data_IF_304001629649
#
_entry.id   IF_304001629649
#
_cell.length_a   1.000
_cell.length_b   1.000
_cell.length_c   1.000
_cell.angle_alpha   90.00
_cell.angle_beta   90.00
_cell.angle_gamma   90.00
#
_symmetry.space_group_name_H-M   'P 1'
#
loop_
_entity.id
_entity.type
_entity.pdbx_description
1 polymer ?
#
# COMPACT_ATOMS: atom_id res chain seq x y z
N UNK A 1 55.44 -19.87 -22.54
CA UNK A 1 54.22 -20.19 -23.20
C UNK A 1 53.29 -19.90 -22.21
N UNK A 2 52.59 -18.34 -22.81
CA UNK A 2 51.72 -18.01 -23.38
C UNK A 2 50.22 -19.11 -22.76
N UNK A 3 49.18 -18.04 -21.72
CA UNK A 3 48.95 -16.80 -22.66
C UNK A 3 47.41 -17.16 -22.01
N UNK A 4 46.62 -15.81 -21.29
CA UNK A 4 45.65 -15.25 -21.01
C UNK A 4 43.86 -15.86 -21.27
N UNK A 5 43.53 -15.47 -20.47
CA UNK A 5 42.54 -14.75 -20.55
C UNK A 5 41.06 -14.35 -19.24
N UNK A 6 41.00 -13.03 -18.89
CA UNK A 6 39.94 -12.42 -17.76
C UNK A 6 38.57 -12.36 -18.86
N UNK A 7 37.37 -12.31 -18.45
CA UNK A 7 36.55 -11.61 -18.75
C UNK A 7 35.15 -12.22 -19.34
N UNK A 8 34.10 -12.36 -18.79
CA UNK A 8 33.17 -11.73 -18.92
C UNK A 8 31.78 -13.27 -19.61
N UNK A 9 30.41 -12.79 -18.99
CA UNK A 9 29.12 -12.60 -19.36
C UNK A 9 28.55 -13.92 -19.45
N UNK A 10 27.38 -14.30 -18.60
CA UNK A 10 25.37 -13.80 -18.95
C UNK A 10 25.78 -15.09 -19.90
N UNK A 11 24.73 -16.12 -19.70
CA UNK A 11 23.32 -16.63 -20.14
C UNK A 11 22.98 -17.23 -19.06
N UNK A 12 21.64 -16.91 -18.23
CA UNK A 12 20.82 -17.61 -17.32
C UNK A 12 19.89 -17.16 -18.31
N UNK A 13 19.72 -17.82 -19.09
CA UNK A 13 18.46 -18.34 -19.77
C UNK A 13 17.64 -19.30 -19.32
N UNK A 14 16.19 -18.74 -18.41
CA UNK A 14 15.05 -19.41 -18.56
C UNK A 14 15.27 -20.85 -18.37
N UNK A 15 15.12 -21.22 -17.11
CA UNK A 15 14.58 -22.80 -16.26
C UNK A 15 13.32 -22.37 -16.36
N UNK A 16 12.62 -22.59 -16.87
CA UNK A 16 11.32 -22.70 -16.19
C UNK A 16 10.79 -23.95 -14.76
N UNK A 17 10.70 -23.40 -14.27
CA UNK A 17 10.27 -23.98 -12.74
C UNK A 17 8.82 -24.21 -12.62
N UNK A 18 8.86 -25.60 -13.42
CA UNK A 18 7.41 -25.96 -12.72
C UNK A 18 7.09 -27.19 -11.87
N UNK A 19 6.73 -25.93 -10.59
CA UNK A 19 6.67 -26.87 -9.33
C UNK A 19 5.07 -26.78 -9.13
N UNK A 20 5.08 -28.28 -9.30
CA UNK A 20 3.75 -28.73 -8.92
C UNK A 20 3.86 -28.63 -7.38
N UNK A 21 2.82 -27.55 -6.77
CA UNK A 21 2.56 -27.01 -5.38
C UNK A 21 0.83 -28.30 -5.01
N UNK A 22 2.00 -29.45 -4.71
CA UNK A 22 0.69 -30.12 -3.81
C UNK A 22 0.55 -29.58 -2.71
N UNK A 23 -0.37 -28.18 -2.59
CA UNK A 23 -0.72 -27.85 -1.39
C UNK A 23 -1.95 -28.77 -0.53
N UNK A 24 -1.39 -29.23 0.30
CA UNK A 24 -2.25 -30.21 1.34
C UNK A 24 -3.19 -29.21 2.37
N UNK A 25 -4.23 -28.75 2.51
CA UNK A 25 -5.04 -28.40 3.30
C UNK A 25 -4.77 -26.93 3.21
N UNK A 26 -5.60 -26.46 3.32
CA UNK A 26 -6.70 -25.35 3.81
C UNK A 26 -7.52 -25.34 3.15
N UNK A 27 -8.78 -25.67 3.22
CA UNK A 27 -10.79 -25.54 2.43
C UNK A 27 -10.94 -24.41 3.71
N UNK A 28 -9.88 -23.24 3.43
CA UNK A 28 -10.66 -21.74 3.72
C UNK A 28 -11.10 -20.88 2.61
N UNK A 29 -12.37 -20.76 2.74
CA UNK A 29 -13.32 -19.80 2.02
C UNK A 29 -12.16 -18.43 1.63
N UNK A 30 -11.53 -18.82 0.73
CA UNK A 30 -10.69 -17.66 -0.04
C UNK A 30 -12.03 -16.54 -0.99
N UNK A 31 -12.92 -16.03 0.04
CA UNK A 31 -14.14 -14.85 -0.12
C UNK A 31 -14.09 -13.75 0.46
N UNK A 32 -13.72 -12.82 0.17
CA UNK A 32 -13.90 -11.78 0.68
C UNK A 32 -14.99 -11.01 0.04
N UNK A 33 -15.87 -10.44 0.80
CA UNK A 33 -16.82 -9.69 0.40
C UNK A 33 -16.38 -8.34 -1.33
N UNK A 34 -17.09 -8.29 -2.31
CA UNK A 34 -16.46 -7.35 -3.04
C UNK A 34 -17.25 -5.97 -3.36
N UNK A 35 -15.65 -5.13 -2.78
CA UNK A 35 -15.68 -3.72 -2.69
C UNK A 35 -16.98 -3.15 -3.47
N UNK A 36 -17.44 -1.81 -2.96
CA UNK A 36 -18.63 -1.23 -3.65
C UNK A 36 -18.33 0.32 -3.92
N UNK A 37 -18.50 0.88 -4.86
CA UNK A 37 -17.69 2.24 -5.10
C UNK A 37 -19.19 2.93 -4.38
N UNK A 38 -18.46 4.08 -3.64
CA UNK A 38 -19.35 4.83 -3.35
C UNK A 38 -19.33 5.88 -4.39
N UNK A 39 -20.69 5.98 -4.57
CA UNK A 39 -21.55 6.81 -5.30
C UNK A 39 -20.71 8.58 -6.24
N UNK A 40 -20.40 8.74 -6.90
CA UNK A 40 -19.94 10.23 -7.09
C UNK A 40 -18.55 10.22 -7.22
N UNK A 41 -17.45 9.62 -6.20
CA UNK A 41 -16.12 9.67 -6.48
C UNK A 41 -15.95 8.61 -7.37
N UNK A 42 -16.47 8.06 -8.44
CA UNK A 42 -15.97 7.29 -9.59
C UNK A 42 -15.82 9.03 -10.67
N UNK A 43 -16.59 10.32 -10.41
CA UNK A 43 -16.18 11.48 -11.30
C UNK A 43 -14.56 11.53 -11.27
N UNK A 44 -14.38 12.08 -12.96
CA UNK A 44 -13.17 12.66 -12.76
C UNK A 44 -12.81 13.53 -13.91
N UNK A 45 -11.76 14.34 -14.41
CA UNK A 45 -11.72 14.98 -15.46
C UNK A 45 -10.30 14.83 -16.17
N UNK A 46 -10.07 13.93 -17.30
CA UNK A 46 -9.22 13.09 -18.24
C UNK A 46 -8.38 14.60 -18.61
N UNK A 47 -8.97 15.64 -18.67
CA UNK A 47 -7.75 17.23 -19.36
C UNK A 47 -7.27 17.49 -17.75
N UNK A 48 -7.83 17.71 -16.81
CA UNK A 48 -7.27 17.96 -15.88
C UNK A 48 -5.99 17.26 -15.02
N UNK A 49 -5.34 17.04 -15.81
CA UNK A 49 -4.06 16.57 -15.06
C UNK A 49 -2.63 17.35 -14.41
N UNK A 50 -3.67 18.74 -13.56
CA UNK A 50 -2.62 19.67 -12.52
C UNK A 50 -2.10 18.26 -11.64
N UNK A 51 -0.94 18.52 -11.34
CA UNK A 51 -0.45 17.82 -10.18
C UNK A 51 -0.17 18.57 -8.88
N UNK A 52 -0.75 17.75 -8.16
CA UNK A 52 -0.89 17.98 -6.33
C UNK A 52 0.82 18.29 -5.70
N UNK A 53 0.93 18.82 -5.25
CA UNK A 53 2.38 19.01 -4.52
C UNK A 53 2.40 18.12 -3.30
N UNK A 54 3.00 17.24 -3.06
CA UNK A 54 3.11 16.04 -2.25
C UNK A 54 4.78 16.21 -1.06
N UNK A 55 5.29 17.12 -1.55
CA UNK A 55 6.86 17.69 -1.09
C UNK A 55 6.67 17.39 0.33
N UNK A 56 5.96 18.18 1.21
CA UNK A 56 5.62 18.09 2.78
C UNK A 56 5.55 16.78 3.35
N UNK A 57 4.61 16.24 2.40
CA UNK A 57 4.89 14.72 2.69
C UNK A 57 5.95 13.67 2.66
N UNK A 58 6.49 14.02 1.26
CA UNK A 58 8.13 13.35 0.85
C UNK A 58 8.85 13.81 2.56
N UNK A 59 8.98 14.84 2.40
CA UNK A 59 10.57 15.46 3.64
C UNK A 59 9.69 14.37 4.54
N UNK A 60 8.52 14.22 5.17
CA UNK A 60 8.37 13.93 6.31
C UNK A 60 8.96 11.86 7.02
N UNK A 61 8.64 11.74 5.11
CA UNK A 61 9.01 9.89 4.61
C UNK A 61 10.09 10.10 4.58
N UNK A 62 10.98 10.86 4.06
CA UNK A 62 12.51 10.68 4.13
C UNK A 62 13.35 11.31 5.27
N UNK A 63 12.87 11.66 6.37
CA UNK A 63 13.22 12.26 7.47
C UNK A 63 13.32 10.97 8.39
N UNK A 64 11.68 10.32 8.27
CA UNK A 64 11.10 9.30 9.45
C UNK A 64 11.35 7.86 8.70
N UNK A 65 11.24 7.79 7.76
CA UNK A 65 11.57 5.82 7.29
C UNK A 65 13.21 5.70 7.03
N UNK A 66 13.50 4.52 7.72
CA UNK A 66 14.23 3.43 7.40
C UNK A 66 14.30 2.71 6.72
N UNK A 67 15.72 1.91 6.06
CA UNK A 67 14.98 0.93 5.63
C UNK A 67 16.08 0.04 6.54
N UNK A 68 15.88 -1.28 7.05
CA UNK A 68 16.87 -2.09 7.45
C UNK A 68 17.24 -3.31 6.46
N UNK A 69 18.01 -4.07 6.81
CA UNK A 69 18.84 -5.40 6.28
C UNK A 69 17.82 -6.14 4.80
N UNK A 70 16.84 -6.06 5.69
CA UNK A 70 15.01 -7.28 5.13
C UNK A 70 14.75 -6.54 3.82
N UNK A 71 15.16 -5.14 3.59
CA UNK A 71 14.60 -3.82 2.99
C UNK A 71 12.66 -3.68 3.98
N UNK A 72 12.56 -3.74 4.91
CA UNK A 72 11.54 -3.22 5.41
C UNK A 72 11.29 -2.16 5.99
N UNK A 73 10.37 -1.31 5.49
CA UNK A 73 10.26 0.39 6.25
C UNK A 73 10.09 0.66 7.19
N UNK A 74 10.88 1.26 8.23
CA UNK A 74 10.14 1.38 9.82
C UNK A 74 10.15 3.13 9.72
N UNK A 75 8.79 3.40 10.18
CA UNK A 75 8.55 4.62 10.50
C UNK A 75 9.05 5.57 12.09
N UNK A 76 10.13 6.06 12.44
CA UNK A 76 10.53 6.17 13.43
C UNK A 76 9.16 7.47 14.13
N UNK A 77 8.11 7.22 14.45
CA UNK A 77 7.30 7.88 15.29
C UNK A 77 7.69 8.59 16.56
N UNK A 78 8.35 8.11 17.28
CA UNK A 78 9.08 8.38 18.77
C UNK A 78 10.21 9.66 17.97
N UNK A 79 9.84 9.91 17.28
CA UNK A 79 11.53 10.76 16.44
C UNK A 79 11.14 12.30 16.39
N UNK A 80 9.79 12.00 15.78
CA UNK A 80 8.63 13.05 14.92
C UNK A 80 8.81 14.10 16.35
N UNK A 81 9.27 15.23 15.80
CA UNK A 81 9.24 16.95 15.78
C UNK A 81 7.79 17.42 16.02
N UNK A 82 7.44 18.24 16.95
CA UNK A 82 5.73 18.85 16.68
C UNK A 82 5.89 19.70 15.67
N UNK A 83 7.08 20.55 15.39
CA UNK A 83 7.06 21.31 14.00
C UNK A 83 7.13 19.79 12.92
N UNK A 84 7.51 19.00 12.61
CA UNK A 84 7.21 18.26 11.82
C UNK A 84 5.72 17.31 11.73
N UNK A 85 5.19 16.93 13.15
CA UNK A 85 3.67 16.79 13.05
C UNK A 85 2.99 18.01 12.55
N UNK A 86 2.88 19.06 12.74
CA UNK A 86 2.61 20.12 11.81
C UNK A 86 2.22 20.09 10.74
N UNK A 87 3.18 20.08 9.82
CA UNK A 87 3.70 20.13 8.96
C UNK A 87 2.91 18.87 7.84
N UNK A 88 2.87 17.66 8.98
CA UNK A 88 1.84 16.65 8.27
C UNK A 88 0.48 17.22 7.92
N UNK A 89 -0.21 17.67 9.32
CA UNK A 89 -1.06 18.24 9.35
C UNK A 89 -1.85 19.21 8.61
N UNK A 90 -0.52 20.20 8.21
CA UNK A 90 -1.23 21.26 7.27
C UNK A 90 -1.02 20.68 6.04
N UNK A 91 -0.32 19.35 5.78
CA UNK A 91 -0.58 18.75 4.18
C UNK A 91 -1.88 18.33 4.09
N UNK A 92 -2.14 17.67 5.29
CA UNK A 92 -3.38 17.12 5.13
C UNK A 92 -4.69 18.09 4.78
N UNK A 93 -4.58 19.22 5.44
CA UNK A 93 -5.41 20.02 5.37
C UNK A 93 -5.43 20.91 4.02
N UNK A 94 -4.55 21.04 3.77
CA UNK A 94 -4.49 21.27 2.18
C UNK A 94 -4.87 20.64 1.15
N UNK A 95 -4.72 18.98 1.09
CA UNK A 95 -4.94 18.13 0.26
C UNK A 95 -6.78 17.76 0.30
N UNK A 96 -7.76 18.36 1.65
CA UNK A 96 -8.86 18.46 2.10
C UNK A 96 -9.50 19.67 0.69
N UNK A 97 -8.75 20.88 0.75
CA UNK A 97 -8.92 21.72 -0.39
C UNK A 97 -9.35 21.60 -1.95
N UNK A 98 -8.94 20.41 -1.95
CA UNK A 98 -8.37 20.28 -4.01
C UNK A 98 -9.75 19.44 -4.21
N UNK A 99 -10.44 19.97 -5.39
CA UNK A 99 -11.71 19.52 -5.48
C UNK A 99 -10.77 17.98 -6.68
N UNK A 100 -11.01 16.93 -6.34
CA UNK A 100 -10.06 15.85 -6.85
C UNK A 100 -11.16 15.27 -7.53
N UNK A 101 -12.49 15.22 -7.26
CA UNK A 101 -13.40 14.60 -8.49
C UNK A 101 -12.97 15.39 -10.13
N UNK A 102 -12.33 16.50 -10.03
CA UNK A 102 -12.13 17.26 -11.33
C UNK A 102 -10.79 16.98 -11.53
N UNK A 103 -10.16 15.82 -10.65
CA UNK A 103 -8.76 15.73 -11.50
C UNK A 103 -9.08 13.97 -12.42
N UNK A 104 -7.76 14.38 -13.20
CA UNK A 104 -7.51 13.42 -14.16
C UNK A 104 -7.35 11.77 -12.65
N UNK A 105 -7.90 10.75 -13.41
CA UNK A 105 -7.57 9.19 -12.46
C UNK A 105 -6.26 9.42 -12.24
N UNK A 106 -5.50 9.40 -12.72
CA UNK A 106 -3.93 9.43 -11.85
C UNK A 106 -3.26 10.01 -11.26
N UNK A 107 -3.98 11.53 -10.72
CA UNK A 107 -3.42 11.88 -10.21
C UNK A 107 -4.65 11.93 -8.97
N UNK A 108 -5.90 11.33 -8.97
CA UNK A 108 -6.83 10.86 -8.20
C UNK A 108 -6.05 9.86 -6.92
N UNK A 109 -5.68 8.71 -8.07
CA UNK A 109 -4.86 7.22 -7.53
C UNK A 109 -3.71 7.86 -6.32
N UNK A 110 -2.73 8.68 -6.82
CA UNK A 110 -1.81 9.15 -6.40
C UNK A 110 -2.82 10.00 -4.90
N UNK A 111 -3.24 11.09 -5.11
CA UNK A 111 -3.94 11.73 -4.00
C UNK A 111 -4.18 10.69 -3.06
N UNK A 112 -5.51 9.56 -3.21
CA UNK A 112 -6.08 8.90 -2.44
C UNK A 112 -4.99 8.21 -1.73
N UNK A 113 -3.63 7.35 -1.81
CA UNK A 113 -2.45 6.70 -1.63
C UNK A 113 -2.28 7.28 -0.81
N UNK A 114 -1.35 8.72 -0.81
CA UNK A 114 -0.75 9.59 -0.29
C UNK A 114 -2.00 10.43 0.97
N UNK A 115 -2.94 10.18 0.73
CA UNK A 115 -3.97 11.20 1.61
C UNK A 115 -4.25 9.70 3.38
N UNK A 116 -4.77 8.39 2.43
CA UNK A 116 -4.23 7.11 3.24
C UNK A 116 -3.12 7.22 3.97
N UNK A 117 -2.31 7.07 3.80
CA UNK A 117 -1.03 6.81 4.78
C UNK A 117 -0.49 8.22 4.94
N UNK A 118 -0.99 9.10 5.03
CA UNK A 118 -0.53 10.21 5.71
C UNK A 118 -1.78 10.28 7.24
N UNK A 119 -2.96 9.97 6.81
CA UNK A 119 -3.86 9.70 7.58
C UNK A 119 -3.63 9.26 8.97
N UNK A 120 -3.04 7.93 8.38
CA UNK A 120 -2.72 6.92 8.88
C UNK A 120 -1.53 6.89 10.35
N UNK A 121 -0.52 7.82 9.38
CA UNK A 121 0.85 7.93 10.32
C UNK A 121 0.30 9.48 11.48
N UNK A 122 -1.21 10.11 10.63
CA UNK A 122 -1.19 11.33 11.86
C UNK A 122 -1.70 10.78 13.31
N UNK A 123 -2.68 9.56 12.76
CA UNK A 123 -3.50 9.40 13.81
C UNK A 123 -2.27 8.51 14.25
N UNK A 124 -1.51 7.47 14.27
CA UNK A 124 -1.04 6.59 15.03
C UNK A 124 0.49 7.99 15.98
N UNK A 125 0.76 8.98 15.28
CA UNK A 125 1.05 9.89 16.43
C UNK A 125 0.48 10.93 16.75
N UNK A 126 -0.91 10.78 16.76
CA UNK A 126 -1.62 11.43 18.01
C UNK A 126 -1.84 10.37 19.11
N UNK A 127 -1.71 9.12 18.77
CA UNK A 127 -1.70 7.77 19.58
C UNK A 127 -0.52 7.51 20.25
N UNK A 128 0.66 8.11 20.03
CA UNK A 128 2.10 7.18 20.03
C UNK A 128 2.25 7.76 21.94
N UNK A 129 3.00 6.66 22.34
CA UNK A 129 3.29 5.69 22.17
C UNK A 129 2.10 4.72 22.40
N UNK A 130 1.91 3.87 20.95
CA UNK A 130 1.16 2.61 21.35
C UNK A 130 2.11 1.42 20.84
N UNK A 131 1.28 0.04 21.25
CA UNK A 131 1.71 -0.88 20.51
C UNK A 131 1.88 -1.49 19.21
N UNK A 132 0.09 -1.41 19.20
CA UNK A 132 -0.78 -1.49 17.89
C UNK A 132 -1.19 -0.74 17.27
N UNK A 133 -1.89 -0.18 16.42
CA UNK A 133 -2.41 0.53 15.55
C UNK A 133 -3.94 0.22 15.72
N UNK A 134 -3.77 -1.30 16.26
CA UNK A 134 -5.16 -2.09 16.37
C UNK A 134 -5.51 -1.18 18.19
N UNK A 135 -4.40 -1.00 18.37
CA UNK A 135 -5.04 -0.61 20.06
C UNK A 135 -5.63 1.25 20.15
N UNK A 136 -5.32 1.31 18.82
CA UNK A 136 -6.41 3.02 19.25
C UNK A 136 -7.87 3.06 18.63
N UNK A 137 -8.53 2.80 19.58
CA UNK A 137 -9.94 2.28 19.46
C UNK A 137 -10.76 3.70 19.06
N UNK A 138 -10.56 4.51 18.12
CA UNK A 138 -11.39 5.87 18.50
C UNK A 138 -12.57 5.71 17.51
N UNK A 139 -13.08 4.11 16.25
CA UNK A 139 -14.29 4.30 15.89
C UNK A 139 -15.40 4.05 16.50
N UNK A 140 -15.43 3.94 17.55
CA UNK A 140 -16.81 3.65 18.60
C UNK A 140 -16.39 1.94 19.35
N UNK A 141 -17.38 1.65 20.16
CA UNK A 141 -17.81 0.59 20.85
C UNK A 141 -17.14 -0.57 19.86
N UNK A 142 -16.31 -1.49 20.51
CA UNK A 142 -16.38 -2.66 19.79
C UNK A 142 -14.83 -2.62 18.15
N UNK A 143 -14.75 -1.20 18.33
CA UNK A 143 -14.04 -0.74 17.42
C UNK A 143 -12.33 -1.40 17.42
N UNK A 144 -11.73 -2.42 16.49
CA UNK A 144 -10.65 -3.05 16.57
C UNK A 144 -9.66 -2.23 15.87
N UNK A 145 -9.16 -0.64 16.18
CA UNK A 145 -8.66 0.19 15.43
C UNK A 145 -8.92 1.22 15.33
N UNK A 146 -8.28 2.28 14.79
CA UNK A 146 -8.87 3.78 13.44
C UNK A 146 -10.02 4.12 12.45
N UNK A 147 -9.44 2.73 11.77
CA UNK A 147 -10.70 2.98 10.42
C UNK A 147 -11.65 3.29 9.99
N UNK A 148 -12.79 3.27 10.79
CA UNK A 148 -14.20 3.74 10.64
C UNK A 148 -14.18 5.15 11.61
N UNK A 149 -13.21 5.71 11.77
CA UNK A 149 -13.41 6.98 12.33
C UNK A 149 -13.31 7.92 11.19
N UNK A 150 -14.29 8.90 11.23
CA UNK A 150 -14.18 10.29 10.09
C UNK A 150 -13.18 11.04 10.54
N UNK A 151 -12.16 11.21 9.56
CA UNK A 151 -10.65 12.14 10.14
C UNK A 151 -10.68 13.02 9.31
N UNK A 152 -11.45 13.38 8.15
CA UNK A 152 -11.05 14.73 7.42
C UNK A 152 -12.21 14.65 6.43
N UNK A 153 -12.64 15.98 5.80
CA UNK A 153 -13.98 16.31 4.87
C UNK A 153 -13.28 16.64 3.70
N UNK A 154 -13.58 15.89 2.56
CA UNK A 154 -13.57 15.96 0.97
C UNK A 154 -14.47 16.39 0.39
N UNK A 155 -14.59 17.68 -0.28
CA UNK A 155 -15.52 17.66 -1.00
C UNK A 155 -17.26 17.82 -0.26
N UNK A 156 -17.19 17.85 0.96
CA UNK A 156 -18.27 18.26 1.75
C UNK A 156 -18.76 16.58 2.37
N UNK A 157 -18.15 16.02 2.31
CA UNK A 157 -18.09 14.55 2.70
C UNK A 157 -17.31 13.98 3.60
N UNK A 158 -17.57 13.61 4.93
CA UNK A 158 -16.88 13.01 6.11
C UNK A 158 -15.90 11.89 5.20
N UNK A 159 -14.83 11.94 4.98
CA UNK A 159 -14.28 10.46 5.29
C UNK A 159 -13.38 9.53 5.75
N UNK A 160 -13.22 8.34 6.27
CA UNK A 160 -12.49 7.54 7.03
C UNK A 160 -11.38 6.63 6.31
N UNK A 161 -10.54 5.83 6.85
CA UNK A 161 -9.85 5.11 6.07
C UNK A 161 -10.42 3.86 5.27
N UNK A 162 -11.22 3.50 6.27
CA UNK A 162 -12.17 2.51 5.74
C UNK A 162 -12.76 2.82 4.06
N UNK A 163 -13.10 4.04 3.81
CA UNK A 163 -13.97 4.84 2.65
C UNK A 163 -13.15 4.55 1.94
N UNK A 164 -11.99 5.54 2.24
CA UNK A 164 -10.56 5.57 1.19
C UNK A 164 -10.13 3.98 0.53
N UNK A 165 -10.04 3.17 1.21
CA UNK A 165 -9.69 1.81 0.84
C UNK A 165 -10.31 0.85 0.04
N UNK A 166 -11.78 1.25 0.95
CA UNK A 166 -13.03 -0.07 0.34
C UNK A 166 -14.14 0.90 -0.08
N UNK A 167 -14.19 1.96 -0.65
CA UNK A 167 -14.53 2.37 -1.19
C UNK A 167 -14.39 3.29 -2.47
N UNK A 168 -13.38 3.54 -2.39
CA UNK A 168 -12.63 4.61 -3.58
C UNK A 168 -11.73 3.64 -3.77
N UNK A 169 -10.40 3.55 -3.41
CA UNK A 169 -9.52 2.81 -4.32
C UNK A 169 -9.70 1.66 -5.06
N UNK A 170 -10.09 0.68 -4.16
CA UNK A 170 -10.37 -0.54 -4.20
C UNK A 170 -11.19 -1.02 -5.77
N UNK A 171 -12.28 -0.32 -5.87
CA UNK A 171 -13.54 -0.62 -6.49
C UNK A 171 -13.38 -0.13 -7.88
N UNK A 172 -13.16 1.47 -7.48
CA UNK A 172 -12.31 2.43 -8.94
C UNK A 172 -11.53 1.51 -9.60
N UNK A 173 -10.23 1.35 -9.39
CA UNK A 173 -9.05 1.41 -9.91
C UNK A 173 -8.85 -0.51 -10.81
N UNK A 174 -9.56 -1.34 -8.93
CA UNK A 174 -9.48 -2.15 -9.30
C UNK A 174 -8.06 -3.37 -9.57
N UNK A 175 -6.98 -2.89 -8.92
CA UNK A 175 -5.93 -2.64 -9.05
C UNK A 175 -5.46 -3.96 -7.85
N UNK A 176 -5.17 -5.21 -7.78
CA UNK A 176 -4.46 -5.72 -6.61
C UNK A 176 -3.23 -4.79 -5.80
N UNK A 177 -2.23 -3.92 -7.01
CA UNK A 177 -1.50 -3.53 -6.24
C UNK A 177 -1.32 -2.34 -5.32
N UNK A 178 -2.83 -1.66 -5.64
CA UNK A 178 -3.50 -0.97 -3.89
C UNK A 178 -2.72 -1.32 -2.63
N UNK A 179 -2.90 -2.41 -2.56
CA UNK A 179 -2.89 -3.45 -1.34
C UNK A 179 -0.88 -2.88 -0.76
N UNK A 180 -0.08 -3.00 -1.73
CA UNK A 180 1.39 -2.71 -1.64
C UNK A 180 1.49 -0.96 -1.36
N UNK A 181 1.10 -0.16 -2.12
CA UNK A 181 0.65 1.53 -1.94
C UNK A 181 -0.06 1.36 -0.79
N UNK A 182 -0.90 1.26 -0.30
CA UNK A 182 -1.53 1.87 1.43
C UNK A 182 -0.87 0.68 2.57
N UNK A 183 -0.27 1.52 3.15
CA UNK A 183 -0.01 1.00 4.62
C UNK A 183 -1.10 1.14 5.98
N UNK A 184 -1.08 -0.14 6.16
CA UNK A 184 -1.92 -0.17 7.27
C UNK A 184 -0.91 0.40 8.88
N UNK A 185 0.28 0.60 8.68
CA UNK A 185 1.14 0.67 10.01
C UNK A 185 1.45 -0.47 10.75
N UNK A 186 1.22 -1.33 10.34
CA UNK A 186 1.39 -2.97 10.42
C UNK A 186 2.93 -3.26 10.18
N UNK A 187 3.80 -4.41 10.75
CA UNK A 187 5.10 -4.40 10.13
C UNK A 187 4.61 -5.90 9.28
N UNK A 188 3.85 -6.34 9.56
CA UNK A 188 3.30 -7.60 8.19
C UNK A 188 2.67 -6.98 7.36
N UNK A 189 2.68 -5.37 6.92
CA UNK A 189 1.64 -4.95 6.20
C UNK A 189 2.89 -4.40 4.57
N UNK A 190 2.82 -4.12 3.93
CA UNK A 190 4.00 -3.91 2.46
C UNK A 190 4.02 -2.39 3.06
N UNK A 191 5.22 -2.51 2.66
CA UNK A 191 6.02 -1.00 2.77
C UNK A 191 5.69 0.39 2.86
N UNK A 192 5.52 1.38 4.01
CA UNK A 192 5.15 2.63 3.54
C UNK A 192 6.49 3.18 2.49
N UNK A 193 6.06 3.62 2.00
CA UNK A 193 7.19 3.91 0.43
C UNK A 193 7.65 5.00 0.99
N UNK A 194 9.44 5.60 1.08
CA UNK A 194 9.99 6.77 1.15
C UNK A 194 9.71 7.80 0.61
N UNK A 195 9.00 7.87 -0.87
CA UNK A 195 8.49 9.13 -1.66
C UNK A 195 7.06 9.19 -2.06
N UNK A 196 6.28 9.74 -2.57
CA UNK A 196 4.94 9.69 -2.01
C UNK A 196 4.79 9.94 -3.72
N UNK A 197 3.52 9.41 -3.70
CA UNK A 197 2.62 8.50 -5.39
C UNK A 197 2.81 10.16 -6.15
N UNK A 198 2.63 10.16 -7.15
CA UNK A 198 2.55 11.10 -8.42
C UNK A 198 1.63 10.38 -9.24
N UNK A 199 0.75 11.12 -9.96
CA UNK A 199 0.25 10.67 -11.49
C UNK A 199 0.90 10.75 -12.41
N UNK A 200 2.18 10.80 -12.42
CA UNK A 200 2.88 10.12 -13.38
C UNK A 200 4.04 8.43 -12.78
N UNK A 201 3.97 8.45 -11.55
CA UNK A 201 4.95 7.42 -10.95
C UNK A 201 4.41 6.77 -10.37
N UNK A 202 3.07 6.98 -10.15
CA UNK A 202 2.15 5.79 -9.13
C UNK A 202 2.50 4.27 -9.45
N UNK A 203 1.89 4.24 -11.21
CA UNK A 203 2.21 2.93 -11.64
C UNK A 203 3.44 2.27 -11.66
N UNK A 204 4.42 2.91 -11.59
CA UNK A 204 5.34 2.17 -11.75
C UNK A 204 6.15 2.28 -10.21
N UNK A 205 5.83 2.66 -9.19
CA UNK A 205 5.29 2.86 -7.45
C UNK A 205 4.67 1.42 -6.98
N UNK A 206 3.69 1.08 -7.67
CA UNK A 206 2.89 0.35 -7.55
C UNK A 206 3.09 -1.25 -7.84
N UNK A 207 4.02 -1.15 -9.00
CA UNK A 207 4.84 -2.36 -9.76
C UNK A 207 5.57 -2.27 -8.74
N UNK A 208 6.32 -1.80 -8.84
CA UNK A 208 7.73 -1.89 -7.57
C UNK A 208 7.28 -2.54 -6.37
N UNK A 209 6.26 -1.77 -5.83
CA UNK A 209 5.78 -1.89 -4.18
C UNK A 209 5.23 -3.82 -4.24
N UNK A 210 4.25 -3.88 -5.18
CA UNK A 210 4.20 -5.65 -5.22
C UNK A 210 5.62 -6.37 -5.50
N UNK A 211 6.21 -6.31 -6.43
CA UNK A 211 7.57 -7.14 -6.84
C UNK A 211 8.36 -7.15 -5.01
N UNK A 212 8.41 -5.64 -4.53
CA UNK A 212 9.33 -6.00 -3.37
C UNK A 212 8.82 -6.80 -2.06
N UNK A 213 7.46 -6.57 -1.93
CA UNK A 213 6.16 -7.16 -0.84
C UNK A 213 6.63 -8.30 -1.07
N UNK A 214 6.53 -9.39 -2.47
CA UNK A 214 6.10 -10.72 -2.62
C UNK A 214 7.30 -11.13 -2.46
N UNK A 215 8.63 -10.44 -2.87
CA UNK A 215 9.73 -11.45 -2.86
C UNK A 215 10.55 -10.97 -1.04
N UNK A 216 9.37 -10.61 -0.51
CA UNK A 216 10.01 -10.58 1.44
C UNK A 216 9.66 -12.08 2.44
N UNK A 217 10.18 -11.88 2.94
CA UNK A 217 9.96 -13.20 4.02
C UNK A 217 8.32 -12.74 4.48
N UNK A 218 8.18 -11.28 4.49
CA UNK A 218 6.73 -11.20 4.79
C UNK A 218 5.66 -11.17 3.66
N UNK A 219 5.88 -11.35 2.10
CA UNK A 219 4.68 -11.61 1.38
C UNK A 219 4.85 -12.84 0.85
N UNK A 220 6.05 -13.44 0.43
CA UNK A 220 6.08 -15.57 0.20
C UNK A 220 7.14 -15.93 0.88
N UNK A 221 7.16 -16.66 1.18
CA UNK A 221 8.32 -17.60 1.69
C UNK A 221 7.98 -19.20 1.25
N UNK A 222 9.07 -19.64 0.56
CA UNK A 222 8.91 -20.93 -0.10
C UNK A 222 10.31 -21.51 0.60
N UNK A 223 9.69 -22.88 1.42
CA UNK A 223 10.52 -23.40 2.07
C UNK A 223 9.80 -25.46 2.54
N UNK A 224 10.95 -26.15 1.33
CA UNK A 224 10.57 -27.68 1.50
C UNK A 224 9.67 -27.51 0.55
N UNK A 225 9.33 -27.41 -0.64
CA UNK A 225 8.16 -27.32 -1.34
C UNK A 225 6.93 -26.58 -0.99
N UNK A 226 7.11 -26.16 0.52
CA UNK A 226 5.81 -25.69 1.03
C UNK A 226 5.71 -23.86 0.49
N UNK A 227 4.83 -23.44 0.04
CA UNK A 227 4.65 -21.89 0.01
C UNK A 227 4.02 -21.13 1.02
N UNK A 228 4.21 -20.21 2.22
CA UNK A 228 3.59 -19.69 2.94
C UNK A 228 3.46 -18.33 2.79
N UNK A 229 2.01 -18.22 2.24
CA UNK A 229 1.87 -16.63 1.72
C UNK A 229 1.15 -15.29 3.33
N UNK A 230 1.38 -13.54 2.89
CA UNK A 230 0.72 -13.12 3.92
C UNK A 230 -0.88 -13.27 3.53
N UNK A 231 -1.27 -12.71 5.07
CA UNK A 231 -2.96 -13.22 5.48
C UNK A 231 -3.47 -12.20 4.55
N UNK A 232 -2.84 -11.15 3.98
CA UNK A 232 -3.18 -10.05 3.05
C UNK A 232 -3.82 -10.74 1.97
N UNK A 233 -3.54 -11.73 1.18
CA UNK A 233 -3.98 -12.40 -0.07
C UNK A 233 -5.62 -13.29 0.61
N UNK A 234 -5.70 -13.58 1.76
CA UNK A 234 -6.54 -13.67 1.91
C UNK A 234 -8.12 -13.02 2.56
N UNK A 235 -7.74 -11.59 3.07
CA UNK A 235 -8.15 -10.80 3.80
C UNK A 235 -8.77 -9.67 2.33
N UNK A 236 -8.06 -9.89 1.19
CA UNK A 236 -8.18 -9.45 -0.30
C UNK A 236 -8.45 -10.31 -1.44
N UNK A 237 -8.93 -11.48 -1.13
CA UNK A 237 -8.83 -12.60 -1.76
C UNK A 237 -9.63 -12.26 -3.12
N UNK A 238 -10.58 -11.59 -2.88
CA UNK A 238 -11.50 -10.87 -4.22
C UNK A 238 -10.77 -10.18 -5.00
N UNK A 239 -9.55 -9.51 -4.48
CA UNK A 239 -8.92 -8.46 -5.20
C UNK A 239 -7.81 -9.08 -6.03
N UNK A 240 -7.38 -9.98 -5.54
CA UNK A 240 -6.36 -10.88 -5.57
C UNK A 240 -7.21 -12.50 -7.10
N UNK A 241 -8.45 -12.38 -7.46
CA UNK A 241 -9.31 -13.53 -8.13
C UNK A 241 -10.14 -14.27 -7.72
N UNK A 242 -10.27 -14.20 -6.19
CA UNK A 242 -10.94 -14.74 -5.69
C UNK A 242 -10.79 -16.27 -5.49
N UNK A 243 -9.50 -16.96 -5.21
CA UNK A 243 -9.33 -17.86 -5.32
C UNK A 243 -7.74 -18.84 -5.51
N UNK A 244 -7.67 -19.40 -4.46
CA UNK A 244 -6.25 -20.06 -4.66
C UNK A 244 -5.28 -19.66 -6.00
N UNK A 245 -5.84 -20.48 -7.15
CA UNK A 245 -5.46 -19.81 -8.64
C UNK A 245 -5.15 -18.37 -8.82
N UNK A 246 -6.16 -17.46 -8.76
CA UNK A 246 -5.68 -16.53 -8.95
C UNK A 246 -5.07 -15.83 -8.10
N UNK A 247 -4.44 -16.27 -6.91
CA UNK A 247 -3.62 -15.98 -5.51
C UNK A 247 -2.03 -16.45 -6.53
N UNK A 248 -2.33 -17.40 -6.78
CA UNK A 248 -0.67 -18.24 -7.45
C UNK A 248 -0.49 -17.06 -8.50
N UNK A 249 -1.31 -17.11 -9.35
CA UNK A 249 -1.65 -16.05 -10.75
C UNK A 249 -0.71 -14.65 -10.48
N UNK A 250 -0.91 -14.32 -9.69
CA UNK A 250 -0.66 -12.98 -8.84
C UNK A 250 1.08 -13.08 -8.35
N UNK A 251 0.95 -13.84 -7.33
CA UNK A 251 2.49 -14.16 -6.93
C UNK A 251 3.46 -14.47 -8.01
N UNK A 252 2.88 -15.88 -8.87
CA UNK A 252 4.05 -16.01 -10.03
C UNK A 252 4.44 -14.35 -11.44
N UNK A 253 3.88 -13.94 -10.93
CA UNK A 253 3.78 -12.48 -11.75
C UNK A 253 4.82 -11.46 -10.96
N UNK A 254 5.26 -11.22 -10.23
CA UNK A 254 6.09 -10.87 -9.09
C UNK A 254 6.92 -11.26 -8.50
N UNK A 255 6.98 -12.78 -8.33
CA UNK A 255 8.38 -13.32 -7.80
C UNK A 255 9.23 -13.95 -8.85
#
# INVERSE_FOLDING_TARGET
>A
MIGHRILAKICRSAALIAVLFAVSGFLSSWSSSKPEVWEGWDAHNPKNTKPIDHSAWGAVLEKYISTDKTGLNRFAYGKVSQADKKTLKQYIAALSKIEITDRARSVQLAYWINLYNALTVDVVLDHYPVKSIRDIDISGLFADGPWGKALITIEGEEITLDDIEHQILRPIWKDPRIHYGVNCASIGCPNLLKTPFTGKTAQAQLERAASDFINSPRGLTIKNGKATVSKLYEWFAYDFGNSEKGVIKHLTRYA
#
